data_IF_771259723216
#
_entry.id   IF_771259723216
#
_cell.length_a   1.000
_cell.length_b   1.000
_cell.length_c   1.000
_cell.angle_alpha   90.00
_cell.angle_beta   90.00
_cell.angle_gamma   90.00
#
_symmetry.space_group_name_H-M   'P 1'
#
loop_
_entity.id
_entity.type
_entity.pdbx_description
1 polymer ?
#
# COMPACT_ATOMS: atom_id res chain seq x y z
N UNK A 1 7.88 26.48 -9.77
CA UNK A 1 7.22 27.06 -8.55
C UNK A 1 6.17 25.62 -8.26
N UNK A 2 6.95 25.15 -7.45
CA UNK A 2 5.72 24.33 -6.67
C UNK A 2 4.36 24.90 -6.00
N UNK A 3 3.14 23.86 -6.53
CA UNK A 3 1.77 24.14 -6.20
C UNK A 3 1.13 23.18 -4.94
N UNK A 4 0.71 23.64 -4.07
CA UNK A 4 0.29 22.87 -3.09
C UNK A 4 -1.17 22.65 -3.90
N UNK A 5 -1.16 20.96 -4.18
CA UNK A 5 -2.81 19.91 -4.94
C UNK A 5 -3.57 19.64 -3.66
N UNK A 6 -3.20 19.38 -2.49
CA UNK A 6 -3.81 18.59 -1.83
C UNK A 6 -2.74 18.06 -0.66
N UNK A 7 -3.88 17.86 0.83
CA UNK A 7 -3.09 18.03 2.19
C UNK A 7 -4.14 16.10 2.32
N UNK A 8 -3.02 15.58 2.51
CA UNK A 8 -3.44 13.59 3.53
C UNK A 8 -2.93 13.31 4.57
N UNK A 9 -4.11 13.82 5.57
CA UNK A 9 -4.15 13.22 6.56
C UNK A 9 -4.22 11.86 6.92
N UNK A 10 -3.19 10.87 7.16
CA UNK A 10 -3.51 9.18 7.21
C UNK A 10 -3.96 9.18 8.53
N UNK A 11 -4.45 8.06 8.78
CA UNK A 11 -5.60 7.92 10.20
C UNK A 11 -4.79 7.32 11.14
N UNK A 12 -3.68 6.91 10.96
CA UNK A 12 -2.59 6.75 12.61
C UNK A 12 -1.80 8.27 12.65
N UNK A 13 -1.36 8.16 13.86
CA UNK A 13 -0.53 9.05 14.26
C UNK A 13 1.35 8.88 14.19
N UNK A 14 1.29 8.06 13.76
CA UNK A 14 2.31 6.91 13.35
C UNK A 14 3.10 7.80 12.20
N UNK A 15 4.30 7.57 12.49
CA UNK A 15 5.42 8.30 11.04
C UNK A 15 5.01 7.26 9.93
N UNK A 16 5.16 8.26 8.63
CA UNK A 16 4.69 7.57 7.04
C UNK A 16 6.16 6.87 7.24
N UNK A 17 6.38 5.21 6.38
CA UNK A 17 7.78 4.44 6.19
C UNK A 17 7.84 4.94 4.42
N UNK A 18 7.07 4.86 3.71
CA UNK A 18 6.90 4.65 2.64
C UNK A 18 5.99 5.65 1.88
N UNK A 19 6.21 6.18 0.81
CA UNK A 19 5.49 6.53 -0.01
C UNK A 19 5.35 6.44 -1.83
N UNK A 20 4.79 5.60 -2.60
CA UNK A 20 5.04 5.24 -3.84
C UNK A 20 3.98 5.53 -4.71
N UNK A 21 3.91 6.08 -5.72
CA UNK A 21 3.05 6.37 -6.88
C UNK A 21 2.82 5.13 -7.56
N UNK A 22 1.54 4.62 -8.04
CA UNK A 22 1.60 3.62 -9.36
C UNK A 22 2.13 4.11 -10.33
N UNK A 23 2.13 3.01 -11.36
CA UNK A 23 3.25 2.78 -12.65
C UNK A 23 2.35 4.62 -13.40
N UNK A 24 0.81 4.65 -13.28
CA UNK A 24 0.39 5.29 -14.18
C UNK A 24 0.23 7.23 -13.10
N UNK A 25 0.59 7.45 -12.05
CA UNK A 25 0.78 8.43 -11.50
C UNK A 25 -0.48 9.11 -10.70
N UNK A 26 -1.17 7.80 -11.01
CA UNK A 26 -2.95 7.96 -10.44
C UNK A 26 -3.10 7.73 -9.03
N UNK A 27 -2.48 6.46 -8.08
CA UNK A 27 -2.84 6.63 -6.84
C UNK A 27 -1.36 6.57 -6.59
N UNK A 28 -1.67 6.97 -5.13
CA UNK A 28 -0.51 7.03 -4.35
C UNK A 28 -0.58 6.14 -2.99
N UNK A 29 -0.19 5.46 -2.78
CA UNK A 29 0.14 4.26 -1.68
C UNK A 29 1.06 5.00 -0.35
N UNK A 30 0.27 4.81 0.56
CA UNK A 30 1.40 5.43 1.87
C UNK A 30 1.03 4.32 2.92
N UNK A 31 1.87 3.82 3.58
CA UNK A 31 2.59 2.91 4.64
C UNK A 31 2.94 4.12 6.04
N UNK A 32 2.70 3.90 6.99
CA UNK A 32 2.84 4.07 8.53
C UNK A 32 3.41 3.05 9.22
N UNK A 33 4.43 3.17 10.18
CA UNK A 33 4.67 2.72 11.15
C UNK A 33 4.02 1.93 12.22
N UNK A 34 3.81 1.08 12.48
CA UNK A 34 2.97 0.53 13.29
C UNK A 34 1.35 0.34 13.11
N UNK A 35 1.47 0.53 11.78
CA UNK A 35 -0.04 0.41 11.37
C UNK A 35 -0.25 -0.49 10.37
N UNK A 36 -1.49 -1.59 10.67
CA UNK A 36 -2.18 -2.28 9.57
C UNK A 36 -2.51 -2.11 8.09
N UNK A 37 -3.14 -0.46 8.30
CA UNK A 37 -3.55 0.92 7.59
C UNK A 37 -2.61 0.98 6.30
N UNK A 38 -2.88 0.82 5.27
CA UNK A 38 -2.43 1.29 4.05
C UNK A 38 -3.36 2.21 3.53
N UNK A 39 -2.77 3.85 3.26
CA UNK A 39 -3.61 4.68 2.64
C UNK A 39 -3.38 4.70 1.05
N UNK A 40 -4.27 4.40 0.18
CA UNK A 40 -4.48 4.94 -1.10
C UNK A 40 -5.00 6.26 -1.49
N UNK A 41 -4.40 6.80 -2.05
CA UNK A 41 -4.58 8.37 -2.43
C UNK A 41 -5.12 8.50 -4.11
N UNK A 42 -6.09 8.93 -4.34
CA UNK A 42 -6.39 8.68 -5.75
C UNK A 42 -6.42 10.70 -6.51
N UNK A 43 -5.82 10.58 -7.33
CA UNK A 43 -5.62 11.83 -7.96
C UNK A 43 -6.20 12.00 -8.62
N UNK A 44 -7.55 11.31 -9.42
CA UNK A 44 -8.51 12.18 -10.47
C UNK A 44 -9.79 12.25 -9.24
N UNK A 45 -9.60 11.97 -8.06
CA UNK A 45 -11.10 12.08 -7.34
C UNK A 45 -10.60 13.01 -6.09
N UNK A 46 -9.39 13.13 -5.60
CA UNK A 46 -8.86 13.87 -4.47
C UNK A 46 -9.44 12.57 -3.32
N UNK A 47 -9.74 11.90 -3.43
CA UNK A 47 -10.09 10.75 -2.46
C UNK A 47 -9.15 9.80 -1.48
N UNK A 48 -9.13 9.59 -0.64
CA UNK A 48 -8.75 8.59 -0.11
C UNK A 48 -9.36 7.49 0.40
N UNK A 49 -8.70 6.33 0.06
CA UNK A 49 -9.16 5.15 0.84
C UNK A 49 -8.23 4.53 2.16
N UNK A 50 -8.53 3.73 2.49
CA UNK A 50 -7.95 2.66 4.04
C UNK A 50 -8.22 1.30 3.47
N UNK A 51 -7.14 0.70 3.37
CA UNK A 51 -6.95 -0.27 3.04
C UNK A 51 -6.45 -1.58 4.10
N UNK A 52 -7.18 -2.33 5.49
CA UNK A 52 -6.50 -2.62 6.00
C UNK A 52 -5.64 -4.17 5.42
N UNK A 53 -4.74 -4.12 6.06
CA UNK A 53 -4.38 -5.60 5.94
C UNK A 53 -4.05 -6.39 6.59
N UNK A 54 -4.32 -6.27 7.84
CA UNK A 54 -4.69 -6.63 9.16
C UNK A 54 -2.76 -7.23 9.55
N UNK A 55 -1.68 -6.56 9.55
CA UNK A 55 -0.84 -6.90 10.18
C UNK A 55 -0.01 -5.42 9.87
N UNK A 56 1.12 -5.28 11.26
CA UNK A 56 1.55 -3.82 10.82
C UNK A 56 2.96 -3.57 11.17
N UNK A 57 3.68 -4.77 10.63
CA UNK A 57 4.93 -4.69 10.46
C UNK A 57 5.58 -4.80 8.57
N UNK A 58 5.17 -3.92 8.36
CA UNK A 58 5.18 -3.79 7.08
C UNK A 58 6.39 -2.95 7.07
N UNK A 59 7.11 -3.65 5.97
CA UNK A 59 9.01 -2.92 5.73
C UNK A 59 8.99 -2.95 4.74
N UNK A 60 8.18 -3.54 3.68
CA UNK A 60 8.10 -2.94 2.36
C UNK A 60 6.92 -2.68 1.61
N UNK A 61 6.98 -2.29 0.62
CA UNK A 61 6.64 -1.59 -0.23
C UNK A 61 6.47 -1.06 -2.09
N UNK A 62 6.37 -1.96 -2.63
CA UNK A 62 6.13 -2.03 -4.05
C UNK A 62 5.27 -1.63 -5.56
N UNK A 63 4.74 -0.76 -6.00
CA UNK A 63 3.85 -0.64 -7.04
C UNK A 63 4.70 -1.70 -8.67
N UNK A 64 3.59 -2.57 -8.86
CA UNK A 64 4.50 -3.25 -10.10
C UNK A 64 4.14 -2.25 -11.48
N UNK A 65 5.38 -2.27 -12.59
CA UNK A 65 5.56 -1.63 -13.65
C UNK A 65 4.62 -2.26 -15.18
N UNK A 66 3.63 -2.72 -14.43
CA UNK A 66 3.04 -3.74 -15.46
C UNK A 66 1.76 -3.65 -15.22
N UNK A 67 1.31 -4.16 -14.64
CA UNK A 67 0.12 -4.35 -13.56
C UNK A 67 -0.02 -3.26 -12.18
N UNK A 68 -1.57 -3.19 -11.87
CA UNK A 68 -2.09 -2.38 -11.18
C UNK A 68 -1.99 -3.02 -9.55
N UNK A 69 -0.74 -3.63 -9.24
CA UNK A 69 -0.71 -3.98 -8.32
C UNK A 69 -0.08 -3.57 -7.12
N UNK A 70 -0.05 -4.00 -6.49
CA UNK A 70 0.77 -3.73 -4.81
C UNK A 70 1.28 -4.60 -4.16
N UNK A 71 2.58 -4.99 -3.91
CA UNK A 71 3.10 -5.82 -2.83
C UNK A 71 3.43 -4.74 -1.94
N UNK A 72 3.48 -5.59 -0.22
CA UNK A 72 3.39 -5.47 0.76
C UNK A 72 4.43 -6.12 1.32
N UNK A 73 5.58 -5.83 1.67
CA UNK A 73 6.16 -7.17 2.67
C UNK A 73 6.53 -7.25 3.88
N UNK A 74 6.29 -7.67 4.81
CA UNK A 74 6.37 -7.78 6.38
C UNK A 74 8.13 -8.78 7.10
N UNK A 75 7.91 -7.90 7.89
CA UNK A 75 9.35 -8.54 8.51
C UNK A 75 9.64 -9.83 9.00
N UNK A 76 7.88 -10.39 8.79
CA UNK A 76 8.15 -11.93 9.19
C UNK A 76 8.51 -12.76 7.60
N UNK A 77 8.42 -12.05 6.41
CA UNK A 77 8.62 -12.40 5.18
C UNK A 77 7.72 -13.08 4.55
N UNK A 78 6.46 -12.04 4.76
CA UNK A 78 5.61 -12.37 4.40
C UNK A 78 5.20 -11.49 3.66
N UNK A 79 4.51 -11.82 2.23
CA UNK A 79 4.03 -10.88 1.20
C UNK A 79 2.63 -11.11 0.94
N UNK A 80 2.32 -9.84 0.71
CA UNK A 80 0.39 -9.37 0.32
C UNK A 80 0.80 -8.74 -0.75
N UNK A 81 -0.51 -9.25 -1.57
CA UNK A 81 -0.12 -8.60 -3.18
C UNK A 81 -1.65 -7.74 -3.01
N UNK A 82 -1.63 -6.80 -3.24
CA UNK A 82 -3.25 -5.66 -3.72
C UNK A 82 -3.41 -5.58 -5.11
N UNK A 83 -4.41 -6.16 -5.65
CA UNK A 83 -5.00 -6.07 -6.33
C UNK A 83 -5.81 -4.94 -7.29
N UNK A 84 -5.83 -4.04 -7.71
CA UNK A 84 -6.78 -2.72 -8.00
C UNK A 84 -7.58 -3.07 -9.09
N UNK A 85 -7.34 -4.11 -9.98
CA UNK A 85 -8.07 -4.22 -11.39
C UNK A 85 -9.82 -4.78 -11.35
N UNK A 86 -9.77 -5.68 -9.97
CA UNK A 86 -11.32 -6.95 -10.36
C UNK A 86 -12.53 -5.68 -10.53
N UNK A 87 -13.31 -5.74 -11.30
CA UNK A 87 -14.35 -5.74 -11.30
C UNK A 87 -15.15 -6.38 -10.29
N UNK A 88 -14.93 -7.03 -9.40
CA UNK A 88 -15.69 -7.87 -8.36
C UNK A 88 -15.52 -7.35 -7.16
N UNK A 89 -14.23 -6.83 -6.77
CA UNK A 89 -13.81 -6.31 -5.83
C UNK A 89 -12.43 -6.09 -5.12
N UNK A 90 -11.70 -4.95 -4.60
CA UNK A 90 -10.15 -5.43 -3.96
C UNK A 90 -9.88 -6.62 -3.32
N UNK A 91 -8.81 -7.08 -3.50
CA UNK A 91 -8.38 -8.25 -3.30
C UNK A 91 -6.70 -8.33 -2.65
N UNK A 92 -6.75 -8.78 -1.17
CA UNK A 92 -5.91 -9.40 -0.76
C UNK A 92 -5.35 -10.60 -0.94
N UNK A 93 -3.56 -10.50 -1.16
CA UNK A 93 -3.23 -12.34 -1.30
C UNK A 93 -2.36 -12.56 -0.75
N UNK A 94 -2.33 -13.34 0.28
CA UNK A 94 -0.88 -13.76 0.74
C UNK A 94 0.37 -14.63 0.26
N UNK A 95 1.30 -14.41 0.26
CA UNK A 95 2.24 -15.00 -0.02
C UNK A 95 2.56 -15.56 1.06
N UNK A 96 2.61 -16.63 1.81
CA UNK A 96 3.86 -16.79 2.47
C UNK A 96 5.06 -17.91 2.33
N UNK A 97 6.00 -17.23 2.68
CA UNK A 97 7.62 -17.70 2.50
C UNK A 97 7.01 -19.38 3.03
N UNK A 98 7.78 -20.45 2.52
CA UNK A 98 7.70 -21.84 3.02
C UNK A 98 8.62 -22.18 3.20
N UNK A 99 9.50 -21.26 4.02
CA UNK A 99 10.84 -21.85 4.75
C UNK A 99 10.82 -22.51 6.18
N UNK A 100 10.95 -23.92 5.72
CA UNK A 100 11.22 -24.52 6.52
C UNK A 100 11.75 -24.76 8.06
N UNK A 101 12.20 -24.27 8.71
CA UNK A 101 13.65 -24.32 9.44
C UNK A 101 14.35 -26.13 9.45
N UNK A 102 15.20 -25.86 8.54
CA UNK A 102 16.16 -27.39 8.61
C UNK A 102 16.51 -27.47 10.48
#
# INVERSE_FOLDING_TARGET
HGRLEDQIVPPSPSVCTTLEWDQSGEVLAIVQANSSVVVLWYMKKRKTRTLDIGVKDITFMKWSKCGQKLALGTVKGSVCIYDKRQAGGQKLVWCQGRHKRR
#
